data_IF_237535244117
#
_entry.id   IF_237535244117
#
_cell.length_a   1.000
_cell.length_b   1.000
_cell.length_c   1.000
_cell.angle_alpha   90.00
_cell.angle_beta   90.00
_cell.angle_gamma   90.00
#
_symmetry.space_group_name_H-M   'P 1'
#
loop_
_entity.id
_entity.type
_entity.pdbx_description
1 polymer ?
#
# COMPACT_ATOMS: atom_id res chain seq x y z
N UNK A 1 20.91 59.79 68.37
CA UNK A 1 19.98 58.63 68.00
C UNK A 1 21.14 57.61 67.04
N UNK A 2 21.94 57.83 66.58
CA UNK A 2 22.85 57.48 65.09
C UNK A 2 23.52 56.54 65.29
N UNK A 3 24.48 56.39 66.88
CA UNK A 3 25.25 55.60 66.87
C UNK A 3 24.95 53.83 67.13
N UNK A 4 23.09 53.58 67.17
CA UNK A 4 22.39 52.12 67.88
C UNK A 4 21.96 51.99 66.77
N UNK A 5 21.68 52.64 65.24
CA UNK A 5 21.62 51.98 63.82
C UNK A 5 22.92 51.19 63.06
N UNK A 6 24.33 51.66 63.52
CA UNK A 6 25.42 51.00 62.72
C UNK A 6 25.42 49.53 63.83
N UNK A 7 25.33 49.96 64.42
CA UNK A 7 25.70 48.31 65.73
C UNK A 7 24.59 47.17 65.09
N UNK A 8 23.41 47.57 64.89
CA UNK A 8 22.42 46.72 64.36
C UNK A 8 23.06 46.51 62.78
N UNK A 9 23.48 47.15 61.93
CA UNK A 9 23.69 46.70 60.65
C UNK A 9 24.91 45.86 60.75
N UNK A 10 26.10 46.25 61.27
CA UNK A 10 27.57 45.26 61.49
C UNK A 10 27.03 44.33 61.96
N UNK A 11 25.99 43.49 63.33
CA UNK A 11 25.72 42.33 63.39
C UNK A 11 24.94 41.47 62.33
N UNK A 12 23.95 42.38 61.78
CA UNK A 12 23.13 41.65 60.49
C UNK A 12 24.64 40.98 59.63
N UNK A 13 25.37 41.99 58.94
CA UNK A 13 27.15 41.78 57.98
C UNK A 13 27.34 40.81 59.07
N UNK A 14 27.40 40.77 59.83
CA UNK A 14 28.45 39.49 60.59
C UNK A 14 27.48 38.25 60.87
N UNK A 15 26.22 38.18 61.02
CA UNK A 15 25.39 37.12 60.78
C UNK A 15 25.86 36.33 59.28
N UNK A 16 25.23 37.18 58.49
CA UNK A 16 24.96 37.05 56.81
C UNK A 16 26.83 36.27 56.76
N UNK A 17 27.63 37.07 57.16
CA UNK A 17 28.83 36.50 56.36
C UNK A 17 29.34 35.28 57.12
N UNK A 18 29.08 35.04 58.37
CA UNK A 18 29.38 33.90 59.30
C UNK A 18 28.22 32.64 58.41
N UNK A 19 27.34 32.62 57.97
CA UNK A 19 26.46 31.59 57.39
C UNK A 19 27.04 31.37 56.23
N UNK A 20 27.89 32.36 55.45
CA UNK A 20 28.36 31.82 53.97
C UNK A 20 29.68 31.01 54.17
N UNK A 21 30.24 31.17 55.32
CA UNK A 21 31.72 30.17 55.72
C UNK A 21 31.28 28.86 56.43
N UNK A 22 29.77 28.29 57.22
CA UNK A 22 29.65 27.41 57.87
C UNK A 22 28.97 26.08 56.46
N UNK A 23 28.82 26.13 55.54
CA UNK A 23 28.07 25.46 54.11
C UNK A 23 29.23 24.74 53.82
N UNK A 24 29.81 23.96 54.36
CA UNK A 24 30.54 22.81 54.12
C UNK A 24 29.50 22.60 52.53
N UNK A 25 30.42 22.55 51.66
CA UNK A 25 29.79 22.32 50.52
C UNK A 25 29.92 20.44 50.67
N UNK A 26 28.51 20.40 50.71
CA UNK A 26 27.43 18.76 50.97
C UNK A 26 28.55 18.34 49.24
N UNK A 27 28.99 16.99 49.26
CA UNK A 27 29.70 16.53 48.47
C UNK A 27 28.39 16.01 47.81
N UNK A 28 27.93 16.80 46.66
CA UNK A 28 26.75 16.26 45.22
C UNK A 28 27.70 15.26 45.30
N UNK A 29 27.48 13.64 45.34
CA UNK A 29 27.74 12.75 44.66
C UNK A 29 26.52 13.05 43.82
N UNK A 30 27.14 12.89 42.43
CA UNK A 30 26.81 12.63 40.81
C UNK A 30 25.43 11.54 40.90
N UNK A 31 24.44 12.41 41.44
CA UNK A 31 23.29 11.84 41.18
C UNK A 31 23.79 10.33 40.38
N UNK A 32 23.94 8.91 40.37
CA UNK A 32 23.94 8.09 39.64
C UNK A 32 23.07 8.42 38.46
N UNK A 33 23.70 8.58 37.11
CA UNK A 33 23.19 9.31 35.74
C UNK A 33 21.93 8.15 35.56
N UNK A 34 21.90 7.03 36.52
CA UNK A 34 20.34 5.97 35.99
C UNK A 34 19.06 6.76 36.58
N UNK A 35 19.29 8.16 37.49
CA UNK A 35 17.77 8.34 38.05
C UNK A 35 17.33 9.72 36.34
N UNK A 36 18.50 9.69 35.70
CA UNK A 36 18.11 11.06 34.41
C UNK A 36 16.73 10.57 33.52
N UNK A 37 17.20 8.83 33.17
CA UNK A 37 16.29 8.25 31.89
C UNK A 37 16.56 7.03 32.68
N UNK A 38 15.20 6.10 31.68
CA UNK A 38 15.41 4.51 31.88
C UNK A 38 16.17 3.90 30.63
N UNK A 39 16.58 4.92 29.58
CA UNK A 39 17.14 4.53 28.50
C UNK A 39 17.37 5.38 27.90
N UNK A 40 18.89 5.88 27.45
CA UNK A 40 19.71 6.64 27.79
C UNK A 40 19.56 7.52 26.20
N UNK A 41 20.41 6.48 25.23
CA UNK A 41 20.34 6.93 23.63
C UNK A 41 18.84 6.74 23.00
N UNK A 42 17.71 6.42 24.05
CA UNK A 42 16.90 6.60 23.50
C UNK A 42 16.16 5.15 21.93
N UNK A 43 16.88 4.59 22.04
CA UNK A 43 16.82 3.34 21.39
C UNK A 43 15.41 2.14 21.45
N UNK A 44 14.76 2.44 23.07
CA UNK A 44 14.08 1.31 22.76
C UNK A 44 14.02 0.33 24.06
N UNK A 45 15.06 0.30 24.33
CA UNK A 45 15.66 -0.79 25.41
C UNK A 45 16.20 -0.03 26.76
N UNK A 46 15.45 -0.41 27.57
CA UNK A 46 16.19 0.05 29.03
C UNK A 46 17.44 -0.70 29.27
N UNK A 47 18.50 0.69 29.55
CA UNK A 47 20.13 0.43 30.58
C UNK A 47 20.04 -0.43 31.17
N UNK A 48 18.63 -1.36 32.45
CA UNK A 48 19.07 -1.69 33.12
C UNK A 48 19.69 -3.50 32.27
N UNK A 49 18.30 -3.23 31.30
CA UNK A 49 18.37 -4.72 30.34
C UNK A 49 19.58 -4.84 29.74
N UNK A 50 20.44 -3.58 29.11
CA UNK A 50 21.49 -3.81 28.11
C UNK A 50 22.83 -4.08 28.99
N UNK A 51 22.33 -3.27 30.30
CA UNK A 51 24.24 -3.80 31.68
C UNK A 51 23.72 -5.33 31.87
N UNK A 52 22.05 -5.62 32.04
CA UNK A 52 22.25 -7.06 33.06
C UNK A 52 21.91 -8.34 31.83
N UNK A 53 22.53 -7.58 30.45
CA UNK A 53 22.21 -8.85 29.38
C UNK A 53 20.77 -9.14 28.93
N UNK A 54 20.74 -9.40 27.73
CA UNK A 54 19.35 -9.73 27.08
C UNK A 54 19.70 -11.08 26.06
N UNK A 55 18.57 -11.85 25.39
CA UNK A 55 18.65 -12.81 24.75
C UNK A 55 17.29 -12.71 23.81
N UNK A 56 17.80 -13.20 22.50
CA UNK A 56 16.89 -13.14 21.52
C UNK A 56 17.17 -14.19 20.32
N UNK A 57 16.55 -14.74 19.45
CA UNK A 57 16.75 -15.94 18.19
C UNK A 57 17.82 -15.72 17.98
N UNK A 58 18.56 -14.90 17.92
CA UNK A 58 20.05 -14.40 17.31
C UNK A 58 21.20 -15.35 18.62
N UNK A 59 20.64 -15.38 19.97
CA UNK A 59 21.49 -15.72 20.72
C UNK A 59 21.23 -15.14 22.28
N UNK A 60 22.55 -14.92 22.62
CA UNK A 60 23.18 -13.88 23.75
C UNK A 60 23.57 -15.12 25.58
N UNK A 61 23.98 -14.12 26.30
CA UNK A 61 23.13 -12.79 26.92
C UNK A 61 24.22 -11.62 25.58
N UNK A 62 23.63 -10.62 25.62
CA UNK A 62 24.00 -9.67 24.59
C UNK A 62 24.21 -8.14 26.05
N UNK A 63 25.34 -7.62 25.85
CA UNK A 63 25.24 -6.57 26.93
C UNK A 63 25.89 -5.13 25.72
N UNK A 64 25.22 -4.36 25.71
CA UNK A 64 25.27 -3.47 24.84
C UNK A 64 25.40 -2.10 25.78
N UNK A 65 26.05 -0.85 25.36
CA UNK A 65 26.48 0.49 26.08
C UNK A 65 25.39 1.48 26.10
N UNK A 66 24.61 1.37 26.89
CA UNK A 66 23.39 2.75 27.32
C UNK A 66 23.61 3.63 26.67
N UNK A 67 24.89 4.42 25.85
CA UNK A 67 25.45 5.47 25.60
C UNK A 67 25.41 5.26 23.95
N UNK A 68 24.88 4.45 23.69
CA UNK A 68 25.31 4.00 21.95
C UNK A 68 24.28 2.98 21.56
N UNK A 69 23.61 3.80 20.57
CA UNK A 69 22.16 3.13 20.26
C UNK A 69 22.56 2.07 19.51
N UNK A 70 23.47 1.84 18.41
CA UNK A 70 23.58 1.02 17.71
C UNK A 70 24.66 0.41 17.63
N UNK A 71 24.91 -0.80 18.90
CA UNK A 71 26.63 -1.63 19.33
C UNK A 71 27.23 -1.57 17.57
N UNK A 72 26.62 -2.04 16.88
CA UNK A 72 27.65 -2.69 15.30
C UNK A 72 27.65 -1.78 14.22
N UNK A 73 26.81 -0.11 14.34
CA UNK A 73 26.52 0.41 13.23
C UNK A 73 25.58 0.00 12.34
N UNK A 74 25.54 -0.34 12.47
CA UNK A 74 24.63 -1.70 10.97
C UNK A 74 23.34 -0.15 10.71
N UNK A 75 23.20 0.46 11.44
CA UNK A 75 21.99 1.33 11.48
C UNK A 75 20.20 0.95 12.40
N UNK A 76 20.49 -0.41 12.63
CA UNK A 76 19.67 -1.16 13.25
C UNK A 76 20.14 -0.71 15.46
N UNK A 77 19.00 -0.37 15.27
CA UNK A 77 19.66 0.02 17.10
C UNK A 77 19.51 -1.26 17.82
N UNK A 78 19.87 -1.54 19.46
CA UNK A 78 19.62 -2.75 19.83
C UNK A 78 18.34 -2.63 20.60
N UNK A 79 17.66 -2.17 20.83
CA UNK A 79 16.42 -2.11 21.01
C UNK A 79 15.51 -2.61 19.44
N UNK A 80 15.46 -2.16 18.44
CA UNK A 80 14.84 -2.78 17.54
C UNK A 80 15.61 -4.12 17.02
N UNK A 81 17.45 -4.44 17.44
CA UNK A 81 17.90 -5.90 16.94
C UNK A 81 17.21 -6.85 18.10
N UNK A 82 16.87 -6.39 19.27
CA UNK A 82 15.93 -6.89 20.36
C UNK A 82 14.73 -7.24 20.06
N UNK A 83 13.86 -6.71 19.00
CA UNK A 83 12.25 -6.85 18.86
C UNK A 83 12.50 -7.66 17.97
N UNK A 84 13.19 -7.66 16.73
CA UNK A 84 13.38 -7.96 15.11
C UNK A 84 14.03 -9.73 15.18
N UNK A 85 14.93 -9.89 16.70
CA UNK A 85 15.59 -11.39 16.44
C UNK A 85 16.72 -11.57 16.19
N UNK A 86 17.88 -9.90 15.70
CA UNK A 86 19.38 -9.89 15.11
C UNK A 86 20.60 -9.84 16.17
N UNK A 87 21.28 -9.15 15.80
CA UNK A 87 22.93 -10.01 16.24
C UNK A 87 23.19 -8.37 16.85
N UNK A 88 23.39 -7.73 17.99
CA UNK A 88 23.87 -6.47 18.18
C UNK A 88 25.04 -6.08 18.56
N UNK A 89 26.20 -7.02 17.55
CA UNK A 89 27.68 -6.91 17.57
C UNK A 89 28.20 -7.61 15.91
N UNK A 90 27.35 -7.77 15.45
CA UNK A 90 27.46 -8.32 14.06
C UNK A 90 26.74 -7.47 12.87
N UNK A 91 27.37 -6.49 12.50
CA UNK A 91 26.74 -5.48 11.35
C UNK A 91 26.66 -6.59 9.81
N UNK A 92 26.56 -7.50 9.61
CA UNK A 92 25.57 -8.71 8.84
C UNK A 92 24.21 -8.64 9.41
N UNK A 93 24.27 -9.00 10.53
CA UNK A 93 22.82 -9.66 10.95
C UNK A 93 21.85 -8.34 11.03
N UNK A 94 20.67 -8.22 10.57
CA UNK A 94 19.69 -8.94 9.85
C UNK A 94 20.18 -8.88 8.42
N UNK A 95 21.61 -8.28 8.15
CA UNK A 95 21.54 -8.51 6.63
C UNK A 95 21.52 -7.00 6.53
N UNK A 96 20.66 -7.06 4.78
CA UNK A 96 19.91 -5.80 4.52
C UNK A 96 18.88 -5.73 5.01
N UNK A 97 17.74 -4.34 5.26
CA UNK A 97 16.77 -4.28 5.48
C UNK A 97 16.10 -3.22 5.12
N UNK A 98 14.73 -3.14 5.17
CA UNK A 98 13.92 -2.15 5.58
C UNK A 98 13.02 -2.09 6.30
N UNK A 99 12.77 -0.84 7.29
CA UNK A 99 11.78 -1.19 8.15
C UNK A 99 10.68 -0.13 7.35
N UNK A 100 9.51 -0.59 7.76
CA UNK A 100 8.01 0.22 7.45
C UNK A 100 8.21 1.37 7.85
N UNK A 101 7.99 2.42 6.75
CA UNK A 101 7.00 3.61 7.35
C UNK A 101 5.96 3.60 6.95
N UNK A 102 4.69 4.20 7.47
CA UNK A 102 3.55 4.60 7.24
C UNK A 102 3.26 6.05 6.37
N UNK A 103 4.08 6.04 5.79
CA UNK A 103 4.25 7.09 4.50
C UNK A 103 4.18 6.18 3.32
N UNK A 104 4.74 5.07 3.32
CA UNK A 104 5.04 3.80 2.24
C UNK A 104 3.16 3.33 1.61
N UNK A 105 2.36 3.34 2.66
CA UNK A 105 0.93 2.83 2.58
C UNK A 105 0.47 1.92 1.53
N UNK A 106 2.09 0.69 2.10
CA UNK A 106 2.56 -0.39 1.16
C UNK A 106 2.57 -2.24 2.34
N UNK A 107 1.79 -1.55 3.49
CA UNK A 107 1.70 -2.36 4.84
C UNK A 107 0.89 -3.95 4.46
N UNK A 108 0.04 -3.82 3.23
CA UNK A 108 -0.95 -4.68 3.08
C UNK A 108 -0.24 -6.05 1.72
N UNK A 109 1.05 -5.21 0.88
CA UNK A 109 1.95 -6.36 0.53
C UNK A 109 2.62 -7.11 0.83
N UNK A 110 3.00 -7.92 0.29
CA UNK A 110 3.51 -9.28 0.91
C UNK A 110 5.04 -9.59 2.21
N UNK A 111 6.10 -8.17 2.45
CA UNK A 111 7.09 -8.77 2.68
C UNK A 111 7.19 -8.22 4.44
N UNK A 112 6.45 -7.75 4.74
CA UNK A 112 5.97 -6.62 5.94
C UNK A 112 6.49 -8.15 7.26
N UNK A 113 7.96 -8.41 7.79
CA UNK A 113 7.69 -9.41 8.43
C UNK A 113 7.28 -8.83 10.24
N UNK A 114 5.82 -9.03 10.82
CA UNK A 114 5.07 -8.38 11.92
C UNK A 114 6.33 -8.91 13.35
N UNK A 115 6.61 -8.01 14.05
CA UNK A 115 7.28 -8.16 15.36
C UNK A 115 6.58 -7.18 16.05
N UNK A 116 5.58 -8.02 17.07
CA UNK A 116 4.49 -6.76 17.86
C UNK A 116 3.72 -6.16 17.16
N UNK A 117 4.18 -4.54 16.97
CA UNK A 117 3.83 -3.28 15.96
C UNK A 117 4.28 -2.95 15.26
N UNK A 118 5.63 -3.75 14.98
CA UNK A 118 6.96 -3.03 14.30
C UNK A 118 6.51 -4.13 12.95
N UNK A 119 7.37 -3.33 11.76
CA UNK A 119 7.69 -4.64 10.44
C UNK A 119 8.47 -3.85 9.71
N UNK A 120 9.43 -4.94 8.90
CA UNK A 120 10.89 -5.21 9.01
C UNK A 120 10.52 -5.91 7.54
N UNK A 121 11.33 -5.44 6.56
CA UNK A 121 11.76 -6.27 5.12
C UNK A 121 13.05 -6.57 5.79
N UNK A 122 13.34 -8.18 5.66
CA UNK A 122 14.44 -8.70 6.12
C UNK A 122 14.92 -10.11 4.65
N UNK A 123 15.95 -10.22 4.12
CA UNK A 123 16.24 -11.47 3.00
C UNK A 123 17.20 -12.85 4.03
N UNK A 124 16.87 -12.21 5.76
CA UNK A 124 17.46 -13.70 6.44
C UNK A 124 16.64 -13.37 8.07
N UNK A 125 16.31 -14.24 8.50
CA UNK A 125 16.15 -16.22 7.82
C UNK A 125 15.00 -16.32 7.08
N UNK A 126 14.67 -17.18 6.21
CA UNK A 126 13.17 -17.09 5.27
C UNK A 126 12.40 -17.45 6.38
N UNK A 127 11.22 -16.61 6.71
CA UNK A 127 10.03 -16.93 7.05
C UNK A 127 9.23 -17.95 6.12
N UNK A 128 8.30 -18.96 6.69
CA UNK A 128 7.69 -19.38 5.47
C UNK A 128 6.50 -19.10 4.69
N UNK A 129 6.25 -17.94 4.57
CA UNK A 129 5.47 -16.84 4.01
C UNK A 129 6.04 -15.44 3.49
N UNK A 130 7.55 -14.91 3.28
CA UNK A 130 7.73 -13.90 3.50
C UNK A 130 9.00 -13.71 2.31
N UNK A 131 9.01 -13.30 1.15
CA UNK A 131 9.96 -13.12 0.25
C UNK A 131 10.61 -11.80 0.26
N UNK A 132 12.13 -12.08 -0.05
CA UNK A 132 13.27 -10.47 0.15
C UNK A 132 12.55 -9.76 -0.76
N UNK A 133 11.65 -8.82 -0.15
CA UNK A 133 11.26 -7.64 -1.13
C UNK A 133 10.39 -6.76 -0.01
N UNK A 134 10.51 -5.34 -1.18
CA UNK A 134 10.00 -4.24 -0.25
C UNK A 134 9.73 -3.83 -1.85
N UNK A 135 7.97 -3.14 -1.39
CA UNK A 135 7.07 -2.36 -1.77
C UNK A 135 6.80 -1.34 -2.01
N UNK A 136 7.04 0.02 -2.82
CA UNK A 136 6.97 1.34 -2.16
C UNK A 136 6.42 2.18 -3.25
N UNK A 137 5.60 3.18 -3.00
CA UNK A 137 4.96 4.26 -3.55
C UNK A 137 5.84 5.31 -4.34
N UNK A 138 5.72 5.60 -5.76
CA UNK A 138 6.21 6.82 -6.48
C UNK A 138 6.58 7.68 -5.34
N UNK A 139 6.88 8.83 -5.12
CA UNK A 139 7.12 10.31 -3.88
C UNK A 139 8.01 9.48 -2.64
N UNK A 140 7.75 8.27 -2.52
CA UNK A 140 8.02 7.92 -0.69
C UNK A 140 9.85 8.19 -1.26
N UNK A 141 10.33 8.42 -0.22
CA UNK A 141 11.61 7.92 0.85
C UNK A 141 11.48 6.85 1.35
N UNK A 142 12.38 6.21 1.47
CA UNK A 142 12.50 4.75 2.19
C UNK A 142 13.94 4.97 2.66
N UNK A 143 14.38 4.33 3.75
CA UNK A 143 16.37 3.91 4.54
C UNK A 143 16.28 2.23 4.47
N UNK A 144 17.40 1.94 3.38
CA UNK A 144 18.17 0.94 3.68
C UNK A 144 18.89 0.79 4.65
N UNK A 145 19.04 -0.18 5.43
CA UNK A 145 19.70 -0.46 6.34
C UNK A 145 20.90 -1.36 6.18
N UNK A 146 21.99 -2.17 6.71
CA UNK A 146 23.07 -3.28 6.51
C UNK A 146 24.63 -2.71 6.90
N UNK A 147 25.51 -3.30 6.75
CA UNK A 147 26.61 -3.35 7.24
C UNK A 147 27.44 -1.44 7.15
N UNK A 148 28.05 -1.09 8.05
CA UNK A 148 28.64 -0.16 7.92
C UNK A 148 29.57 0.49 7.28
N UNK A 149 30.30 -0.23 6.62
CA UNK A 149 31.08 -0.16 5.42
C UNK A 149 30.54 -0.69 4.17
N UNK A 150 29.22 -1.19 4.42
CA UNK A 150 28.92 -1.93 2.74
C UNK A 150 28.79 -0.72 1.70
N UNK A 151 28.54 -0.89 0.43
CA UNK A 151 28.24 -0.25 -0.73
C UNK A 151 26.79 -0.96 -1.43
N UNK A 152 26.19 0.25 -1.34
CA UNK A 152 24.29 -0.47 -1.66
C UNK A 152 24.61 0.44 -3.26
N UNK A 153 24.34 -0.91 -4.18
CA UNK A 153 24.02 -0.75 -5.50
C UNK A 153 22.26 -0.83 -5.64
N UNK A 154 21.47 -0.29 -6.30
CA UNK A 154 20.02 -0.54 -7.01
C UNK A 154 20.24 -1.13 -8.54
N UNK A 155 20.14 -2.19 -8.60
CA UNK A 155 19.65 -2.66 -10.64
C UNK A 155 18.33 -2.76 -10.71
N UNK A 156 18.12 -2.38 -12.24
CA UNK A 156 17.24 -2.39 -12.38
C UNK A 156 16.64 -3.63 -13.88
N UNK A 157 15.88 -3.94 -13.39
CA UNK A 157 14.81 -5.26 -14.63
C UNK A 157 15.29 -5.04 -15.85
N UNK A 158 15.28 -3.82 -16.14
CA UNK A 158 15.02 -3.00 -17.34
C UNK A 158 15.79 -1.99 -17.76
N UNK A 159 16.45 -1.48 -18.77
CA UNK A 159 16.89 -0.28 -19.24
C UNK A 159 16.07 1.32 -18.80
N UNK A 160 14.63 0.70 -19.45
CA UNK A 160 13.84 2.26 -19.17
C UNK A 160 13.70 2.86 -18.14
N UNK A 161 13.76 1.88 -17.05
CA UNK A 161 13.46 2.40 -15.81
C UNK A 161 14.34 3.28 -14.90
N UNK A 162 13.93 4.21 -14.37
CA UNK A 162 14.22 5.40 -13.53
C UNK A 162 15.39 4.66 -12.62
N UNK A 163 16.63 5.91 -12.76
CA UNK A 163 17.74 5.35 -11.69
C UNK A 163 17.38 6.00 -10.18
N UNK A 164 16.87 4.94 -9.78
CA UNK A 164 17.35 5.48 -7.98
C UNK A 164 18.57 5.33 -7.53
N UNK A 165 19.18 6.47 -6.64
CA UNK A 165 20.31 6.89 -5.96
C UNK A 165 20.61 6.70 -4.86
N UNK A 166 21.11 5.85 -4.40
CA UNK A 166 21.16 5.44 -2.67
C UNK A 166 22.11 6.97 -2.04
N UNK A 167 21.59 7.74 -1.17
CA UNK A 167 22.67 8.70 -0.46
C UNK A 167 22.51 8.24 0.96
N UNK A 168 23.92 7.78 1.64
CA UNK A 168 24.36 7.65 2.79
C UNK A 168 23.97 8.60 3.87
N UNK A 169 23.09 8.19 4.48
CA UNK A 169 22.94 8.92 5.95
C UNK A 169 23.50 8.99 7.33
N UNK A 170 24.49 9.93 7.56
CA UNK A 170 25.06 10.25 8.61
C UNK A 170 25.01 9.96 9.95
N UNK A 171 23.69 10.48 9.86
CA UNK A 171 22.96 10.19 10.93
C UNK A 171 22.22 8.95 11.88
N UNK A 172 22.02 8.43 10.49
CA UNK A 172 21.28 6.80 10.74
C UNK A 172 22.27 5.69 10.47
N UNK A 173 23.47 6.11 9.92
CA UNK A 173 24.26 4.42 8.67
C UNK A 173 23.24 4.32 8.17
N UNK A 174 21.96 4.61 7.35
CA UNK A 174 21.73 4.20 6.24
C UNK A 174 21.49 4.56 5.26
N UNK A 175 21.28 4.05 4.42
CA UNK A 175 20.90 4.69 2.94
C UNK A 175 19.74 4.80 2.29
N UNK A 176 19.17 6.88 2.28
CA UNK A 176 18.11 7.07 1.93
C UNK A 176 17.73 7.19 0.23
N UNK A 177 16.73 6.37 0.03
CA UNK A 177 16.47 5.91 -1.52
C UNK A 177 14.96 7.32 -1.57
N UNK A 178 15.02 7.81 -2.48
CA UNK A 178 14.23 8.82 -3.14
C UNK A 178 13.49 8.29 -4.44
N UNK A 179 12.25 8.40 -4.24
CA UNK A 179 11.37 7.68 -5.63
C UNK A 179 10.78 8.72 -5.99
N UNK A 180 11.07 9.27 -7.41
CA UNK A 180 10.78 10.78 -7.80
C UNK A 180 9.09 10.10 -8.33
N UNK A 181 8.35 11.28 -8.20
CA UNK A 181 6.42 11.53 -8.75
C UNK A 181 6.45 10.72 -9.72
N UNK A 182 7.69 11.58 -10.74
CA UNK A 182 7.46 11.71 -12.36
C UNK A 182 8.44 10.81 -12.96
N UNK A 183 8.68 9.72 -12.11
CA UNK A 183 9.63 8.31 -12.16
C UNK A 183 9.14 7.07 -12.84
N UNK A 184 9.59 6.35 -13.15
CA UNK A 184 8.88 5.29 -13.63
C UNK A 184 8.28 4.27 -12.65
N UNK A 185 7.51 3.09 -12.79
CA UNK A 185 7.35 1.70 -11.36
C UNK A 185 7.79 0.87 -12.13
N UNK A 186 7.82 -0.07 -11.48
CA UNK A 186 8.40 -1.86 -12.07
C UNK A 186 9.51 -2.22 -10.83
N UNK A 187 9.94 -2.48 -11.49
CA UNK A 187 11.32 -3.78 -10.85
C UNK A 187 12.68 -3.56 -10.66
N UNK A 188 13.21 -3.47 -9.23
CA UNK A 188 14.36 -3.49 -9.15
C UNK A 188 15.01 -4.36 -8.02
N UNK A 189 15.96 -4.39 -7.80
CA UNK A 189 17.20 -5.26 -6.92
C UNK A 189 18.32 -4.85 -6.22
N UNK A 190 17.61 -4.23 -4.96
CA UNK A 190 19.04 -3.65 -3.87
C UNK A 190 19.72 -4.55 -3.57
N UNK A 191 21.36 -4.57 -3.46
CA UNK A 191 22.43 -4.82 -3.26
C UNK A 191 23.14 -4.41 -2.52
N UNK A 192 23.39 -4.70 -1.34
CA UNK A 192 24.94 -4.55 -0.76
C UNK A 192 25.40 -5.17 -0.19
N UNK A 193 27.13 -4.54 -1.09
CA UNK A 193 28.23 -5.81 -0.91
C UNK A 193 28.92 -5.46 -0.14
N UNK A 194 29.80 -6.07 0.97
CA UNK A 194 30.56 -5.69 1.92
C UNK A 194 31.90 -7.04 1.90
N UNK A 195 33.37 -6.41 0.81
CA UNK A 195 34.33 -7.57 0.50
C UNK A 195 33.70 -8.04 -0.23
N UNK A 196 33.87 -9.96 0.81
CA UNK A 196 33.25 -10.80 0.14
C UNK A 196 31.92 -11.11 0.47
N UNK A 197 31.07 -10.35 1.25
CA UNK A 197 29.65 -10.69 1.55
C UNK A 197 28.47 -9.62 0.54
N UNK A 198 27.33 -10.57 0.19
CA UNK A 198 26.55 -9.43 -0.32
C UNK A 198 24.87 -9.80 -0.15
N UNK A 199 24.12 -9.22 0.30
CA UNK A 199 22.66 -9.53 0.19
C UNK A 199 22.14 -8.42 -0.36
N UNK A 200 20.80 -9.51 -0.85
CA UNK A 200 19.67 -8.87 -1.80
C UNK A 200 17.93 -8.26 -1.36
N UNK A 201 17.83 -7.47 -1.54
CA UNK A 201 16.01 -7.50 -1.96
C UNK A 201 15.23 -6.73 -2.97
N UNK A 202 14.73 -7.79 -3.52
CA UNK A 202 13.64 -6.96 -4.72
C UNK A 202 13.07 -5.84 -4.03
N UNK A 203 12.53 -4.86 -4.93
CA UNK A 203 11.88 -3.92 -4.65
C UNK A 203 11.06 -3.26 -6.01
N UNK A 204 9.81 -3.09 -5.36
CA UNK A 204 8.55 -3.07 -6.69
C UNK A 204 8.21 -1.72 -5.93
N UNK A 205 8.66 -0.78 -7.58
CA UNK A 205 8.21 0.72 -7.38
C UNK A 205 6.57 0.50 -7.68
N UNK A 206 5.52 0.84 -7.39
CA UNK A 206 4.17 0.93 -7.62
C UNK A 206 3.30 3.26 -7.59
N UNK A 207 2.38 3.19 -8.25
CA UNK A 207 2.05 3.98 -8.77
C UNK A 207 2.00 5.01 -6.95
N UNK A 208 1.84 6.23 -6.82
CA UNK A 208 1.47 6.93 -5.66
C UNK A 208 0.13 7.58 -5.57
N UNK A 209 -0.48 7.47 -4.57
CA UNK A 209 -2.36 8.32 -4.45
C UNK A 209 -2.18 9.53 -4.95
N UNK A 210 -3.13 9.65 -5.54
CA UNK A 210 -3.56 11.08 -5.96
C UNK A 210 -3.67 11.64 -5.19
N UNK A 211 -2.83 13.05 -5.53
CA UNK A 211 -2.84 14.44 -5.15
C UNK A 211 -3.90 14.86 -4.31
N UNK A 212 -4.10 15.36 -3.16
CA UNK A 212 -4.99 16.19 -2.36
C UNK A 212 -6.36 14.58 -2.31
N UNK A 213 -5.79 13.41 -2.15
CA UNK A 213 -7.08 12.10 -1.53
C UNK A 213 -7.43 12.58 -0.62
N UNK A 214 -8.55 12.34 -0.17
CA UNK A 214 -9.22 11.94 1.54
C UNK A 214 -9.13 10.63 1.74
N UNK A 215 -8.73 10.68 2.61
CA UNK A 215 -9.06 8.94 3.12
C UNK A 215 -10.44 8.40 2.90
N UNK A 216 -11.20 8.80 2.76
CA UNK A 216 -12.88 8.03 2.14
C UNK A 216 -12.35 7.91 0.61
N UNK A 217 -11.51 8.54 0.07
CA UNK A 217 -11.48 8.26 -1.76
C UNK A 217 -10.20 7.16 -1.52
N UNK A 218 -9.19 7.13 -0.80
CA UNK A 218 -8.42 6.27 -0.93
C UNK A 218 -9.07 4.82 -0.28
N UNK A 219 -9.89 4.82 0.90
CA UNK A 219 -10.79 3.41 1.26
C UNK A 219 -11.27 2.92 0.39
N UNK A 220 -12.26 3.69 -0.41
CA UNK A 220 -12.94 3.53 -1.44
C UNK A 220 -12.33 2.44 -2.84
N UNK A 221 -11.01 3.20 -2.86
CA UNK A 221 -10.97 3.17 -4.59
C UNK A 221 -9.32 2.28 -4.40
N UNK A 222 -8.34 2.73 -3.29
CA UNK A 222 -7.51 1.75 -4.18
C UNK A 222 -6.53 1.28 -2.36
N UNK A 223 -7.70 1.40 -1.57
CA UNK A 223 -7.50 0.60 -0.31
C UNK A 223 -6.28 1.46 0.66
N UNK A 224 -6.31 1.16 2.36
CA UNK A 224 -5.68 2.07 3.09
C UNK A 224 -5.19 1.05 4.46
N UNK A 225 -4.19 0.74 3.93
CA UNK A 225 -2.79 -0.05 4.12
C UNK A 225 -3.48 -0.80 5.93
N UNK A 226 -4.73 -0.52 5.95
CA UNK A 226 -5.30 -1.47 7.40
C UNK A 226 -5.89 -2.74 6.50
N UNK A 227 -4.73 -3.53 7.23
CA UNK A 227 -4.83 -5.39 7.05
C UNK A 227 -5.92 -5.93 7.76
N UNK A 228 -6.71 -5.30 8.88
CA UNK A 228 -8.18 -5.63 9.01
C UNK A 228 -9.06 -5.21 8.73
N UNK A 229 -8.99 -4.22 7.34
CA UNK A 229 -10.53 -4.50 6.45
C UNK A 229 -10.91 -5.39 5.50
N UNK A 230 -11.52 -5.92 5.42
CA UNK A 230 -11.86 -6.76 4.66
C UNK A 230 -12.16 -6.19 2.96
N UNK A 231 -12.72 -4.37 3.48
CA UNK A 231 -13.09 -4.47 2.24
C UNK A 231 -11.69 -3.68 1.32
N UNK A 232 -10.73 -3.77 1.21
CA UNK A 232 -9.47 -3.81 0.84
C UNK A 232 -9.32 -4.63 0.13
N UNK A 233 -9.37 -6.16 0.27
CA UNK A 233 -9.82 -7.10 -0.38
C UNK A 233 -11.11 -7.51 -1.41
N UNK A 234 -11.72 -6.44 -1.57
CA UNK A 234 -13.47 -6.94 -1.79
C UNK A 234 -13.75 -5.87 -2.59
N UNK A 235 -14.19 -6.29 -4.21
CA UNK A 235 -14.67 -5.11 -4.75
C UNK A 235 -16.52 -5.48 -4.99
N UNK A 236 -17.41 -4.98 -5.13
CA UNK A 236 -18.95 -5.45 -4.91
C UNK A 236 -19.12 -5.53 -6.92
N UNK A 237 -19.53 -6.55 -7.24
CA UNK A 237 -20.17 -6.60 -8.24
C UNK A 237 -21.77 -6.44 -8.48
N UNK A 238 -22.66 -6.34 -9.32
CA UNK A 238 -24.55 -6.37 -9.06
C UNK A 238 -24.57 -7.51 -10.31
N UNK A 239 -25.50 -7.99 -10.02
CA UNK A 239 -26.54 -8.97 -11.33
C UNK A 239 -27.40 -8.46 -11.00
N UNK A 240 -28.59 -8.60 -12.29
CA UNK A 240 -30.14 -8.01 -12.45
C UNK A 240 -30.35 -9.04 -12.84
N UNK A 241 -31.93 -8.93 -11.84
CA UNK A 241 -32.70 -10.25 -12.46
C UNK A 241 -33.94 -9.36 -12.95
N UNK A 242 -33.96 -9.98 -14.32
CA UNK A 242 -34.81 -9.85 -15.39
C UNK A 242 -35.85 -9.61 -15.34
N UNK A 243 -36.31 -9.74 -14.03
CA UNK A 243 -38.44 -10.15 -13.48
C UNK A 243 -38.79 -8.81 -12.77
N UNK A 244 -37.92 -8.07 -12.35
CA UNK A 244 -38.17 -7.04 -11.54
C UNK A 244 -37.21 -5.45 -12.78
N UNK A 245 -38.20 -5.44 -13.54
CA UNK A 245 -37.93 -4.21 -14.09
C UNK A 245 -39.02 -3.13 -13.36
N UNK A 246 -38.10 -1.98 -13.34
CA UNK A 246 -39.30 -0.71 -12.68
C UNK A 246 -38.79 0.81 -13.50
N UNK A 247 -40.31 1.47 -13.88
CA UNK A 247 -39.91 2.44 -14.56
C UNK A 247 -39.61 3.80 -13.24
N UNK A 248 -38.52 4.41 -14.09
CA UNK A 248 -38.41 5.32 -12.89
C UNK A 248 -38.86 6.37 -12.83
N UNK A 249 -39.18 7.39 -11.51
CA UNK A 249 -40.20 8.35 -11.23
C UNK A 249 -39.85 9.53 -11.04
N UNK A 250 -38.17 9.69 -10.92
CA UNK A 250 -38.08 11.18 -10.82
C UNK A 250 -38.03 11.45 -9.37
N UNK A 251 -38.77 10.56 -8.59
CA UNK A 251 -38.69 11.33 -6.98
C UNK A 251 -38.17 10.90 -5.92
N UNK A 252 -36.94 10.32 -6.56
CA UNK A 252 -35.23 10.23 -5.70
C UNK A 252 -34.24 9.98 -5.97
N UNK A 253 -34.12 10.35 -7.59
CA UNK A 253 -32.65 10.02 -8.39
C UNK A 253 -32.52 11.38 -9.50
N UNK A 254 -32.30 12.68 -9.49
CA UNK A 254 -32.72 13.37 -10.05
C UNK A 254 -31.14 13.19 -11.48
N UNK A 255 -30.81 12.67 -11.62
CA UNK A 255 -29.76 11.99 -12.27
C UNK A 255 -29.77 10.68 -13.28
N UNK A 256 -30.76 9.70 -12.91
CA UNK A 256 -31.25 9.05 -14.10
C UNK A 256 -32.49 9.68 -14.68
N UNK A 257 -32.42 9.67 -16.24
CA UNK A 257 -33.56 10.04 -17.01
C UNK A 257 -34.91 10.08 -16.83
N UNK A 258 -36.14 10.29 -17.04
CA UNK A 258 -37.35 10.23 -16.83
C UNK A 258 -37.94 9.28 -17.69
N UNK A 259 -38.59 8.68 -17.38
CA UNK A 259 -39.47 7.70 -18.18
C UNK A 259 -38.22 5.76 -18.58
N UNK A 260 -36.93 5.79 -18.20
CA UNK A 260 -36.21 4.77 -18.03
C UNK A 260 -36.94 3.79 -17.14
N UNK A 261 -36.32 2.55 -17.85
CA UNK A 261 -36.50 1.00 -17.10
C UNK A 261 -35.43 0.89 -16.28
N UNK A 262 -35.64 0.35 -15.38
CA UNK A 262 -34.55 -0.37 -14.40
C UNK A 262 -34.48 -1.43 -14.05
N UNK A 263 -33.80 -2.51 -14.12
CA UNK A 263 -34.06 -3.70 -13.33
C UNK A 263 -33.20 -3.64 -11.81
N UNK A 264 -34.01 -3.86 -10.96
CA UNK A 264 -33.82 -4.52 -9.60
C UNK A 264 -32.65 -5.33 -9.46
N UNK A 265 -31.79 -6.09 -8.77
CA UNK A 265 -30.80 -7.40 -8.70
C UNK A 265 -30.04 -7.35 -7.39
N UNK A 266 -29.23 -8.06 -7.56
CA UNK A 266 -28.22 -8.42 -6.32
C UNK A 266 -26.82 -7.93 -6.57
N UNK A 267 -26.14 -7.95 -5.68
CA UNK A 267 -25.27 -7.54 -5.52
C UNK A 267 -24.27 -8.44 -4.26
N UNK A 268 -22.95 -8.72 -5.10
CA UNK A 268 -22.06 -9.59 -4.69
C UNK A 268 -20.78 -9.38 -4.27
N UNK A 269 -19.76 -9.75 -3.41
CA UNK A 269 -19.02 -9.32 -2.73
C UNK A 269 -18.01 -10.29 -4.18
N UNK A 270 -16.99 -9.61 -4.56
CA UNK A 270 -16.10 -10.11 -5.51
C UNK A 270 -14.45 -10.12 -4.86
N UNK A 271 -13.70 -11.36 -4.29
CA UNK A 271 -12.35 -11.02 -3.94
C UNK A 271 -11.37 -10.66 -4.61
N UNK A 272 -10.92 -9.32 -4.63
CA UNK A 272 -10.13 -8.96 -5.53
C UNK A 272 -8.93 -9.63 -5.74
N UNK A 273 -8.43 -10.13 -4.32
CA UNK A 273 -6.82 -10.65 -4.07
C UNK A 273 -5.67 -9.70 -4.45
N UNK A 274 -5.81 -8.80 -4.96
CA UNK A 274 -5.18 -7.91 -5.27
C UNK A 274 -3.62 -7.46 -4.91
N UNK A 275 -3.74 -7.83 -3.10
CA UNK A 275 -2.58 -8.45 -2.58
C UNK A 275 -1.61 -9.49 -3.24
N UNK A 276 -2.36 -10.35 -3.26
CA UNK A 276 -1.88 -11.90 -3.80
C UNK A 276 -0.79 -11.95 -4.85
N UNK A 277 0.25 -12.80 -4.49
CA UNK A 277 1.30 -12.73 -5.75
C UNK A 277 0.93 -13.10 -6.92
N UNK A 278 -0.07 -14.24 -7.02
CA UNK A 278 -0.13 -14.26 -8.28
C UNK A 278 -1.22 -13.70 -8.99
N UNK A 279 -1.45 -12.41 -8.81
CA UNK A 279 -2.28 -10.80 -8.96
C UNK A 279 -0.94 -10.08 -9.30
N UNK A 280 0.04 -9.90 -8.44
CA UNK A 280 1.17 -8.66 -8.29
C UNK A 280 1.96 -9.04 -8.77
N UNK A 281 2.55 -9.78 -8.57
CA UNK A 281 4.01 -10.34 -9.14
C UNK A 281 3.95 -11.06 -10.62
N UNK A 282 2.80 -11.94 -10.77
CA UNK A 282 3.04 -12.97 -11.69
C UNK A 282 2.15 -12.13 -13.17
N UNK A 283 1.46 -10.66 -12.87
CA UNK A 283 0.74 -10.10 -13.82
C UNK A 283 1.03 -8.82 -13.60
N UNK A 284 0.82 -8.06 -12.47
CA UNK A 284 0.30 -6.57 -12.81
C UNK A 284 2.04 -5.82 -12.70
N UNK A 285 2.55 -6.14 -11.86
CA UNK A 285 4.33 -5.83 -11.79
C UNK A 285 4.31 -5.53 -13.07
N UNK A 286 4.52 -7.16 -13.70
CA UNK A 286 5.60 -7.37 -14.48
C UNK A 286 4.66 -6.11 -16.19
N UNK A 287 3.29 -5.96 -16.17
CA UNK A 287 2.65 -5.10 -17.58
C UNK A 287 3.22 -3.74 -17.15
N UNK A 288 3.33 -3.36 -15.82
CA UNK A 288 3.09 -1.85 -15.76
C UNK A 288 5.04 -1.11 -15.81
N UNK A 289 6.10 -2.58 -15.56
CA UNK A 289 7.32 -2.23 -15.60
C UNK A 289 7.92 -1.16 -16.11
N UNK A 290 8.91 -0.51 -15.86
CA UNK A 290 8.88 1.00 -16.74
C UNK A 290 8.16 1.89 -17.56
N UNK A 291 6.76 1.74 -17.12
CA UNK A 291 5.68 2.95 -17.19
C UNK A 291 5.67 4.40 -16.37
N UNK A 292 5.78 5.18 -16.58
CA UNK A 292 5.82 6.32 -16.27
C UNK A 292 4.06 6.93 -15.60
N UNK A 293 2.93 6.97 -16.02
CA UNK A 293 1.83 7.46 -16.32
C UNK A 293 0.85 6.36 -16.50
N UNK A 294 -0.17 6.98 -15.34
CA UNK A 294 -1.40 5.83 -14.77
C UNK A 294 -2.18 5.43 -16.33
N UNK A 295 -2.17 6.46 -17.06
CA UNK A 295 -2.94 5.94 -18.55
C UNK A 295 -2.41 5.00 -19.13
N UNK A 296 -1.06 4.42 -19.74
CA UNK A 296 -0.31 4.14 -20.61
C UNK A 296 -0.63 2.44 -19.37
N UNK A 297 -0.24 2.74 -18.32
CA UNK A 297 -0.12 1.47 -17.30
C UNK A 297 -1.50 0.99 -17.12
N UNK A 298 -2.86 1.46 -16.87
CA UNK A 298 -4.48 0.76 -17.33
C UNK A 298 -4.48 0.19 -18.67
N UNK A 299 -4.18 1.02 -19.39
CA UNK A 299 -4.19 0.36 -20.52
C UNK A 299 -3.02 -0.96 -20.74
N UNK A 300 -1.88 -1.13 -20.19
CA UNK A 300 -0.91 -2.83 -20.56
C UNK A 300 -1.88 -3.52 -19.48
N UNK A 301 -2.34 -2.87 -18.27
CA UNK A 301 -3.23 -3.99 -17.09
C UNK A 301 -4.37 -4.75 -18.40
N UNK A 302 -5.15 -3.58 -19.01
CA UNK A 302 -6.20 -4.18 -19.91
C UNK A 302 -6.14 -5.17 -20.71
N UNK A 303 -4.36 -4.96 -21.09
CA UNK A 303 -3.56 -6.48 -22.61
C UNK A 303 -3.44 -7.17 -21.44
N UNK A 304 -3.29 -7.42 -20.32
CA UNK A 304 -2.43 -8.08 -19.24
C UNK A 304 -3.73 -8.87 -18.70
N UNK A 305 -4.88 -8.38 -18.92
CA UNK A 305 -5.88 -9.34 -18.58
C UNK A 305 -6.95 -9.82 -19.35
N UNK A 306 -6.90 -9.26 -20.97
CA UNK A 306 -7.50 -9.94 -22.22
C UNK A 306 -6.09 -11.25 -22.41
N UNK A 307 -4.80 -10.88 -22.09
CA UNK A 307 -4.50 -12.08 -22.32
C UNK A 307 -4.53 -13.74 -21.50
N UNK A 308 -5.54 -13.23 -20.47
CA UNK A 308 -5.59 -14.51 -19.85
C UNK A 308 -6.87 -14.72 -19.65
N UNK A 309 -7.79 -13.89 -20.18
CA UNK A 309 -9.10 -14.46 -20.02
C UNK A 309 -10.38 -14.49 -21.28
N UNK A 310 -11.04 -15.50 -20.94
CA UNK A 310 -12.04 -15.18 -22.32
C UNK A 310 -13.13 -15.49 -22.15
N UNK A 311 -13.78 -14.16 -22.73
CA UNK A 311 -15.30 -13.94 -22.41
C UNK A 311 -16.00 -14.63 -23.10
N UNK A 312 -17.60 -15.22 -22.38
CA UNK A 312 -17.97 -16.44 -23.07
C UNK A 312 -19.25 -16.76 -22.01
N UNK A 313 -20.64 -16.29 -22.44
CA UNK A 313 -21.43 -16.27 -21.77
C UNK A 313 -21.63 -17.82 -20.96
N UNK A 314 -22.48 -18.19 -19.70
CA UNK A 314 -22.38 -17.42 -18.74
C UNK A 314 -21.93 -17.66 -17.33
N UNK A 315 -20.60 -17.54 -17.03
CA UNK A 315 -19.89 -18.01 -16.30
C UNK A 315 -19.24 -16.77 -15.56
N UNK A 316 -20.31 -17.17 -13.62
CA UNK A 316 -19.72 -15.93 -13.09
C UNK A 316 -18.78 -16.25 -12.28
N UNK A 317 -18.26 -15.90 -11.45
CA UNK A 317 -16.57 -16.31 -10.15
C UNK A 317 -17.01 -15.06 -9.53
N UNK A 318 -16.38 -15.58 -8.13
CA UNK A 318 -16.23 -14.43 -6.59
C UNK A 318 -14.96 -14.30 -6.20
N UNK A 319 -14.10 -14.53 -7.06
CA UNK A 319 -12.91 -14.40 -7.02
C UNK A 319 -11.65 -14.10 -8.31
N UNK A 320 -10.41 -13.31 -8.27
CA UNK A 320 -9.78 -13.05 -9.31
C UNK A 320 -9.17 -14.32 -9.11
N UNK A 321 -8.45 -15.13 -8.23
CA UNK A 321 -8.26 -16.43 -8.70
C UNK A 321 -8.88 -17.37 -9.57
N UNK A 322 -10.20 -17.42 -9.65
CA UNK A 322 -11.22 -18.51 -10.49
C UNK A 322 -11.25 -17.16 -11.99
N UNK A 323 -10.97 -16.13 -12.21
CA UNK A 323 -11.18 -15.59 -13.40
C UNK A 323 -9.57 -16.01 -14.06
N UNK A 324 -8.72 -16.07 -13.55
CA UNK A 324 -7.32 -16.69 -13.83
C UNK A 324 -7.15 -18.07 -14.00
N UNK A 325 -7.95 -18.27 -13.48
CA UNK A 325 -8.22 -20.00 -13.28
C UNK A 325 -9.77 -20.91 -13.54
N UNK A 326 -10.34 -20.52 -14.75
CA UNK A 326 -11.51 -20.63 -14.81
C UNK A 326 -11.92 -21.95 -14.83
N UNK A 327 -11.27 -23.16 -15.49
CA UNK A 327 -11.16 -24.39 -15.15
C UNK A 327 -11.02 -24.73 -14.22
N UNK A 328 -10.17 -25.00 -13.27
CA UNK A 328 -10.08 -25.23 -12.18
C UNK A 328 -11.88 -25.36 -11.19
N UNK A 329 -12.31 -23.99 -11.46
CA UNK A 329 -13.35 -23.53 -10.60
C UNK A 329 -14.62 -23.75 -11.52
N UNK A 330 -14.61 -24.44 -12.29
CA UNK A 330 -16.19 -24.86 -13.12
C UNK A 330 -16.02 -25.87 -14.50
N UNK A 331 -14.87 -26.09 -14.40
CA UNK A 331 -14.38 -27.35 -15.69
C UNK A 331 -14.73 -26.40 -17.21
N UNK A 332 -14.90 -24.99 -16.95
CA UNK A 332 -14.56 -24.32 -18.42
C UNK A 332 -13.39 -23.07 -18.30
N UNK A 333 -13.18 -22.86 -20.11
CA UNK A 333 -12.09 -21.40 -19.95
C UNK A 333 -12.76 -20.27 -19.93
N UNK A 334 -14.52 -20.17 -19.25
CA UNK A 334 -15.31 -19.11 -20.03
C UNK A 334 -15.07 -17.79 -18.80
N UNK A 335 -15.16 -16.52 -19.28
CA UNK A 335 -15.79 -15.77 -17.96
C UNK A 335 -16.81 -15.20 -18.19
N UNK A 336 -17.22 -14.33 -17.54
CA UNK A 336 -18.41 -13.09 -17.94
C UNK A 336 -17.81 -11.64 -18.11
N UNK A 337 -17.86 -11.01 -18.50
CA UNK A 337 -17.75 -9.31 -18.83
C UNK A 337 -17.46 -8.81 -17.16
N UNK A 338 -18.75 -9.04 -16.48
CA UNK A 338 -18.31 -8.85 -14.57
C UNK A 338 -17.34 -9.15 -13.97
N UNK A 339 -17.01 -10.66 -14.44
CA UNK A 339 -15.91 -11.29 -13.40
C UNK A 339 -14.52 -10.47 -14.06
N UNK A 340 -14.45 -10.44 -15.71
CA UNK A 340 -13.45 -9.72 -16.00
C UNK A 340 -12.85 -8.27 -15.47
N UNK A 341 -14.26 -7.26 -15.43
CA UNK A 341 -14.60 -6.09 -15.16
C UNK A 341 -13.83 -5.99 -13.73
N UNK A 342 -13.90 -6.69 -12.47
CA UNK A 342 -13.73 -7.13 -11.04
C UNK A 342 -12.03 -7.48 -11.34
N UNK A 343 -11.67 -8.43 -11.68
CA UNK A 343 -10.60 -8.72 -12.22
C UNK A 343 -9.40 -7.70 -12.37
N UNK A 344 -10.15 -6.35 -13.69
CA UNK A 344 -9.08 -5.85 -14.09
C UNK A 344 -9.08 -4.31 -13.00
N UNK A 345 -10.57 -4.52 -12.33
CA UNK A 345 -10.22 -3.39 -11.26
C UNK A 345 -8.97 -4.11 -10.31
N UNK A 346 -8.95 -5.22 -9.82
CA UNK A 346 -8.43 -5.78 -8.81
C UNK A 346 -6.27 -5.49 -9.17
N UNK A 347 -6.21 -5.39 -11.07
CA UNK A 347 -4.82 -5.31 -11.75
C UNK A 347 -4.89 -3.74 -11.34
N UNK A 348 -5.65 -3.02 -11.65
CA UNK A 348 -5.05 -1.54 -11.13
C UNK A 348 -5.27 -1.00 -9.60
N UNK A 349 -5.76 -1.87 -8.42
CA UNK A 349 -5.88 -1.44 -7.41
C UNK A 349 -4.52 -1.83 -6.93
N UNK A 350 -4.24 -3.35 -7.26
CA UNK A 350 -2.70 -3.77 -6.85
C UNK A 350 -1.46 -2.83 -7.66
N UNK A 351 -1.74 -1.65 -8.62
CA UNK A 351 -0.96 -1.20 -9.22
C UNK A 351 -0.28 0.54 -8.73
N UNK A 352 -1.80 0.48 -7.47
CA UNK A 352 -1.55 1.62 -6.72
C UNK A 352 -2.36 2.61 -7.60
N UNK A 353 -3.31 2.30 -8.70
CA UNK A 353 -4.02 3.03 -9.57
C UNK A 353 -5.80 2.81 -8.97
N UNK A 354 -6.56 4.00 -8.61
CA UNK A 354 -7.83 4.14 -7.94
C UNK A 354 -8.94 3.26 -8.80
N UNK A 355 -9.92 2.32 -8.94
CA UNK A 355 -10.35 1.97 -9.85
C UNK A 355 -11.72 1.22 -8.91
N UNK A 356 -12.85 1.58 -10.32
CA UNK A 356 -14.34 0.46 -9.56
C UNK A 356 -14.42 -0.57 -10.83
N UNK A 357 -15.20 -1.28 -10.35
CA UNK A 357 -16.27 -2.54 -11.02
C UNK A 357 -17.31 -1.08 -11.90
N UNK A 358 -17.98 -1.47 -13.27
CA UNK A 358 -19.05 -0.04 -13.29
C UNK A 358 -19.51 -1.42 -14.79
N UNK A 359 -20.98 -0.65 -15.08
CA UNK A 359 -22.29 -0.97 -15.56
C UNK A 359 -21.64 0.09 -17.31
N UNK A 360 -21.83 -0.65 -17.93
CA UNK A 360 -21.88 0.07 -19.44
C UNK A 360 -22.67 -0.37 -20.52
N UNK A 361 -22.96 0.46 -21.67
CA UNK A 361 -24.02 -0.03 -22.79
C UNK A 361 -25.23 -0.17 -22.16
N UNK A 362 -26.52 0.65 -22.84
CA UNK A 362 -28.13 0.48 -22.41
C UNK A 362 -28.47 0.31 -23.97
N UNK A 363 -27.98 -0.39 -24.86
CA UNK A 363 -28.97 -0.71 -25.99
C UNK A 363 -30.04 -0.95 -25.56
N UNK A 364 -31.45 -0.54 -26.38
CA UNK A 364 -32.62 -0.99 -26.07
C UNK A 364 -32.98 -2.06 -26.09
N UNK A 365 -31.94 -3.04 -27.06
CA UNK A 365 -32.69 -4.72 -27.44
C UNK A 365 -31.41 -5.75 -27.07
N UNK A 366 -30.52 -5.46 -26.09
CA UNK A 366 -29.64 -6.88 -26.01
C UNK A 366 -28.91 -6.36 -24.27
N UNK A 367 -28.07 -7.30 -23.44
CA UNK A 367 -27.71 -7.82 -22.71
C UNK A 367 -26.71 -7.17 -22.60
N UNK A 368 -26.65 -6.80 -21.02
CA UNK A 368 -25.23 -5.70 -20.45
C UNK A 368 -24.08 -5.90 -20.47
N UNK A 369 -23.08 -5.16 -20.33
CA UNK A 369 -21.87 -5.22 -20.92
C UNK A 369 -21.33 -4.49 -19.49
N UNK A 370 -20.27 -5.08 -19.09
CA UNK A 370 -19.49 -4.32 -17.58
C UNK A 370 -18.09 -4.06 -18.25
N UNK A 371 -17.76 -2.47 -17.87
CA UNK A 371 -15.96 -2.10 -17.83
C UNK A 371 -15.57 -1.88 -16.14
N UNK A 372 -14.29 -1.31 -16.18
CA UNK A 372 -13.47 -1.08 -15.15
C UNK A 372 -13.63 0.71 -15.25
N UNK A 373 -13.55 1.88 -14.45
CA UNK A 373 -13.90 2.89 -13.81
C UNK A 373 -12.45 2.95 -13.69
N UNK A 374 -11.29 4.05 -13.99
CA UNK A 374 -10.21 3.82 -13.21
C UNK A 374 -9.56 5.45 -12.98
N UNK A 375 -9.23 5.90 -12.44
CA UNK A 375 -8.71 6.94 -12.31
C UNK A 375 -6.82 7.39 -13.03
N UNK A 376 -6.90 7.66 -13.77
CA UNK A 376 -5.85 7.81 -14.89
C UNK A 376 -5.80 9.66 -15.36
N UNK A 377 -4.23 9.64 -15.76
CA UNK A 377 -4.18 11.16 -16.22
C UNK A 377 -3.60 10.87 -18.52
N UNK A 378 -4.57 10.78 -19.20
CA UNK A 378 -4.01 11.03 -20.55
C UNK A 378 -2.98 12.13 -20.71
N UNK A 379 -1.81 11.88 -22.24
CA UNK A 379 -0.80 12.49 -21.86
C UNK A 379 -1.76 14.52 -22.51
N UNK A 380 -0.98 15.37 -22.22
CA UNK A 380 -1.57 16.19 -21.66
C UNK A 380 -2.84 16.36 -21.46
N UNK A 381 -3.90 15.60 -20.62
CA UNK A 381 -5.59 15.68 -19.89
C UNK A 381 -4.96 16.25 -18.91
N UNK A 382 -5.73 16.36 -17.95
CA UNK A 382 -5.87 16.34 -16.01
C UNK A 382 -6.45 14.85 -15.90
N UNK A 383 -5.75 14.73 -14.08
CA UNK A 383 -6.46 13.32 -13.96
C UNK A 383 -8.19 13.32 -13.80
N UNK A 384 -8.77 12.54 -14.24
CA UNK A 384 -10.00 12.19 -13.72
C UNK A 384 -10.07 10.81 -14.31
N UNK A 385 -11.71 10.36 -13.81
CA UNK A 385 -11.94 8.68 -14.14
C UNK A 385 -12.18 8.43 -15.62
N UNK A 386 -11.77 7.76 -16.12
CA UNK A 386 -12.07 6.81 -17.68
C UNK A 386 -12.29 5.72 -17.48
N UNK A 387 -12.60 4.78 -18.49
CA UNK A 387 -13.40 3.50 -18.48
C UNK A 387 -12.86 2.82 -19.66
N UNK A 388 -12.33 2.01 -19.59
CA UNK A 388 -11.66 0.97 -19.67
C UNK A 388 -12.51 -1.14 -19.87
N UNK A 389 -12.36 -1.83 -21.18
CA UNK A 389 -12.79 -3.44 -20.77
C UNK A 389 -11.27 -3.91 -20.77
N UNK A 390 -11.38 -4.96 -20.54
CA UNK A 390 -10.34 -6.49 -20.49
C UNK A 390 -10.50 -7.54 -21.42
N UNK A 391 -11.74 -6.48 -22.86
CA UNK A 391 -12.64 -7.45 -23.76
C UNK A 391 -12.82 -6.51 -24.79
N UNK A 392 -12.84 -6.82 -26.33
CA UNK A 392 -12.97 -5.88 -27.20
C UNK A 392 -14.21 -5.46 -27.58
N UNK A 393 -15.38 -6.28 -28.03
CA UNK A 393 -16.61 -6.69 -28.05
C UNK A 393 -17.84 -7.89 -28.45
N UNK A 394 -16.74 -9.06 -28.52
CA UNK A 394 -17.08 -9.82 -28.90
C UNK A 394 -16.64 -11.14 -27.87
N UNK A 395 -17.71 -12.28 -27.66
CA UNK A 395 -17.50 -13.35 -27.21
C UNK A 395 -16.64 -14.38 -28.09
N UNK A 396 -15.68 -14.51 -28.37
CA UNK A 396 -14.92 -15.31 -29.42
C UNK A 396 -15.45 -17.08 -28.78
N UNK A 397 -14.64 -17.69 -29.35
CA UNK A 397 -14.74 -19.29 -29.03
C UNK A 397 -13.63 -18.92 -28.19
N UNK A 398 -13.78 -20.03 -26.50
CA UNK A 398 -12.64 -19.92 -25.31
C UNK A 398 -12.36 -21.76 -26.12
N UNK A 399 -11.50 -21.45 -27.12
CA UNK A 399 -10.57 -22.85 -27.47
C UNK A 399 -9.69 -23.15 -26.26
N UNK A 400 -9.59 -24.34 -26.12
CA UNK A 400 -8.55 -24.86 -25.01
C UNK A 400 -6.94 -24.58 -25.09
N UNK A 401 -6.63 -23.58 -25.63
CA UNK A 401 -5.10 -23.04 -25.75
C UNK A 401 -5.07 -21.14 -25.51
N UNK A 402 -4.49 -20.99 -24.02
CA UNK A 402 -4.48 -19.46 -23.71
C UNK A 402 -4.09 -18.97 -24.61
N UNK A 403 -3.20 -18.98 -25.69
CA UNK A 403 -2.59 -18.23 -26.34
C UNK A 403 -3.40 -18.21 -27.59
N UNK A 404 -4.82 -18.34 -27.75
CA UNK A 404 -5.66 -17.92 -28.47
C UNK A 404 -6.75 -17.03 -27.94
N UNK A 405 -6.69 -16.64 -26.76
CA UNK A 405 -8.25 -15.73 -25.90
C UNK A 405 -7.98 -14.54 -26.63
N UNK A 406 -6.93 -13.75 -26.96
CA UNK A 406 -6.71 -12.30 -27.28
C UNK A 406 -7.50 -11.50 -28.45
N UNK A 407 -8.73 -11.65 -28.19
CA UNK A 407 -9.72 -11.10 -29.01
C UNK A 407 -9.86 -9.39 -28.88
N UNK A 408 -8.86 -8.57 -28.12
CA UNK A 408 -8.67 -7.50 -28.43
C UNK A 408 -9.16 -6.69 -26.90
N UNK A 409 -9.08 -5.66 -26.05
CA UNK A 409 -9.57 -5.26 -25.33
C UNK A 409 -9.79 -3.43 -25.64
N UNK A 410 -10.62 -3.22 -24.83
CA UNK A 410 -11.33 -1.65 -24.96
C UNK A 410 -10.42 -0.73 -24.16
N UNK A 411 -9.05 -0.07 -25.01
CA UNK A 411 -8.33 1.32 -24.48
C UNK A 411 -9.37 2.11 -23.39
N UNK A 412 -8.78 2.55 -22.64
CA UNK A 412 -9.34 3.56 -21.88
C UNK A 412 -10.22 5.36 -22.73
N UNK A 413 -11.15 5.26 -22.64
CA UNK A 413 -11.73 6.76 -23.02
C UNK A 413 -12.17 7.48 -22.18
N UNK A 414 -12.47 8.39 -22.73
CA UNK A 414 -13.68 9.88 -21.53
C UNK A 414 -14.90 8.77 -21.70
N UNK A 415 -15.43 9.09 -20.17
CA UNK A 415 -16.66 8.91 -20.18
C UNK A 415 -17.69 10.03 -20.74
N UNK A 416 -17.01 10.71 -21.40
CA UNK A 416 -17.75 12.34 -22.45
C UNK A 416 -18.17 11.51 -23.53
N UNK A 417 -19.27 11.08 -23.69
CA UNK A 417 -19.71 10.22 -24.79
C UNK A 417 -20.93 9.47 -24.74
N UNK A 418 -20.88 8.39 -23.42
CA UNK A 418 -21.91 7.31 -23.20
C UNK A 418 -23.26 7.82 -22.78
N UNK A 419 -23.45 9.15 -22.29
CA UNK A 419 -24.38 10.15 -22.17
C UNK A 419 -25.02 10.69 -23.00
N UNK A 420 -24.81 10.95 -24.01
CA UNK A 420 -25.25 11.32 -25.59
C UNK A 420 -25.76 10.82 -25.88
N UNK A 421 -25.93 9.54 -25.92
CA UNK A 421 -27.11 8.93 -26.75
C UNK A 421 -28.34 7.98 -25.89
N UNK A 422 -28.33 8.66 -24.78
CA UNK A 422 -29.34 7.66 -23.73
C UNK A 422 -29.01 6.68 -23.06
N UNK A 423 -27.50 6.55 -23.06
CA UNK A 423 -27.13 4.53 -22.47
C UNK A 423 -26.21 5.31 -20.98
N UNK A 424 -26.92 4.75 -20.15
CA UNK A 424 -26.57 4.61 -18.65
C UNK A 424 -25.10 4.59 -18.36
N UNK A 425 -24.42 4.83 -17.15
CA UNK A 425 -23.43 4.06 -16.88
C UNK A 425 -23.74 4.26 -14.91
N UNK A 426 -23.12 2.91 -14.36
CA UNK A 426 -23.40 2.89 -13.14
C UNK A 426 -22.18 1.82 -12.10
N UNK A 427 -22.68 2.31 -10.96
CA UNK A 427 -21.75 1.69 -10.17
C UNK A 427 -22.36 1.39 -8.77
N UNK A 428 -21.86 0.78 -7.71
CA UNK A 428 -22.68 -0.07 -6.91
C UNK A 428 -21.71 1.22 -5.91
N UNK A 429 -22.14 1.98 -4.81
CA UNK A 429 -21.81 2.95 -4.04
C UNK A 429 -21.03 1.96 -3.06
N UNK A 430 -19.96 2.82 -2.73
CA UNK A 430 -19.02 2.55 -1.67
C UNK A 430 -19.08 2.43 -0.21
N UNK A 431 -20.44 2.82 -0.01
CA UNK A 431 -20.68 2.71 1.47
C UNK A 431 -21.68 1.74 1.81
N UNK A 432 -21.48 -0.10 1.55
CA UNK A 432 -22.14 -0.93 1.42
C UNK A 432 -21.26 -1.22 2.94
N UNK A 433 -22.15 -2.35 3.99
CA UNK A 433 -22.31 -2.98 5.09
C UNK A 433 -20.94 -3.62 5.28
N UNK A 434 -19.91 -3.83 5.84
CA UNK A 434 -19.29 -5.07 5.84
C UNK A 434 -19.82 -6.53 6.38
N UNK A 435 -20.94 -6.35 7.32
CA UNK A 435 -21.94 -8.02 6.71
C UNK A 435 -22.39 -8.22 5.93
N UNK A 436 -22.16 -7.58 4.85
CA UNK A 436 -22.90 -7.42 3.36
C UNK A 436 -21.54 -8.34 2.65
N UNK A 437 -20.36 -8.42 3.16
CA UNK A 437 -18.95 -8.79 2.29
C UNK A 437 -19.14 -10.04 2.53
N UNK A 438 -19.84 -10.81 2.46
CA UNK A 438 -19.82 -12.87 2.54
C UNK A 438 -20.94 -13.45 1.97
N UNK A 439 -22.09 -12.07 1.40
CA UNK A 439 -23.45 -12.65 0.89
C UNK A 439 -24.06 -12.12 -0.06
N UNK A 440 -24.35 -12.76 -0.93
CA UNK A 440 -25.13 -12.00 -1.65
C UNK A 440 -26.47 -11.35 -1.16
N UNK A 441 -26.70 -9.79 -1.43
CA UNK A 441 -27.38 -9.08 -0.63
C UNK A 441 -27.86 -8.09 -2.10
N UNK A 442 -29.82 -7.98 -1.37
CA UNK A 442 -30.16 -6.91 -2.50
C UNK A 442 -29.37 -5.47 -2.39
N UNK A 443 -28.86 -4.73 -3.26
CA UNK A 443 -28.92 -3.47 -3.11
C UNK A 443 -29.74 -2.70 -3.62
N UNK A 444 -30.12 -1.86 -2.68
CA UNK A 444 -31.43 -1.05 -2.46
C UNK A 444 -31.32 0.25 -3.34
N UNK A 445 -32.16 0.72 -4.40
CA UNK A 445 -31.61 1.81 -5.11
C UNK A 445 -31.41 2.90 -4.63
N UNK A 446 -30.92 3.30 -3.27
CA UNK A 446 -29.87 4.34 -2.68
C UNK A 446 -28.79 4.04 -2.58
N UNK A 447 -28.32 2.24 -2.91
CA UNK A 447 -26.79 1.85 -3.01
C UNK A 447 -26.09 2.00 -4.30
N UNK A 448 -27.01 2.40 -5.77
CA UNK A 448 -26.49 2.62 -7.14
C UNK A 448 -26.68 4.19 -7.11
N UNK A 449 -25.66 4.61 -7.64
CA UNK A 449 -25.45 5.85 -8.41
C UNK A 449 -24.81 6.26 -9.89
N UNK A 450 -24.90 7.00 -10.36
CA UNK A 450 -24.22 7.03 -11.85
C UNK A 450 -22.88 7.70 -11.59
N UNK A 451 -21.81 6.63 -12.06
CA UNK A 451 -20.60 7.14 -11.66
C UNK A 451 -20.28 8.52 -12.31
N UNK A 452 -20.80 9.83 -11.34
CA UNK A 452 -20.55 10.82 -11.41
C UNK A 452 -19.47 11.37 -10.73
N UNK A 453 -18.28 11.81 -11.76
CA UNK A 453 -17.11 12.20 -11.88
C UNK A 453 -16.90 14.02 -10.99
N UNK A 454 -18.26 14.16 -10.23
CA UNK A 454 -18.35 15.61 -9.16
C UNK A 454 -18.46 15.00 -7.60
N UNK A 455 -18.67 14.17 -7.06
CA UNK A 455 -18.37 13.37 -6.24
C UNK A 455 -17.91 12.48 -5.65
N UNK A 456 -16.89 12.11 -6.45
CA UNK A 456 -16.16 10.87 -6.39
C UNK A 456 -14.24 11.48 -6.67
N UNK A 457 -14.11 12.64 -6.07
CA UNK A 457 -12.54 13.56 -6.71
C UNK A 457 -11.93 13.37 -5.28
N UNK A 458 -10.39 13.05 -5.74
CA UNK A 458 -9.66 12.84 -4.39
C UNK A 458 -9.56 14.13 -3.53
#
# INVERSE_FOLDING_TARGET
MTIKRYFIHLFIILVFGMSAFLAWPSQVYAQEWQDLSADFDGDGLPNVTEQDGWYNAAGGPFYTDPLDADSDDDGLSDGLEKLYDTHPFNDHSPGIYVEYEKDLQTKEYYPWQRFGNKYIALPYPPVPWGEDTVVVRRGATFSVGGPADGTLTISKSIGSLTTLTPVRNPCSGRWDIHVPEDGTVGIYTITVEDGSWDEKLNLYVIFQLPTNSSDAFVDAFIYNDDPDDTRDETSVHYQEMMDDQREYDHNHYDWIPEGEWIYHGFAYPFQNQQYEKFIFEDHVIQAINGIDNTWDAANALGERVDEYTCVQWPQYYGSAWCVLNPYSCSGTYRNECTTVSTLLTAFNRSAGIPSRPMWTDWAPDSSWDHSTEVWAKPAGGAEDWYVMRGYSHYEGPCSSNQSEWGDGYVHLRSTLGWYSGGHGVYAVGENWPESQVTKWFHASQDEYRMATWQFDKP
#
